data_IF_166696674278
#
_entry.id   IF_166696674278
#
_cell.length_a   1.000
_cell.length_b   1.000
_cell.length_c   1.000
_cell.angle_alpha   90.00
_cell.angle_beta   90.00
_cell.angle_gamma   90.00
#
_symmetry.space_group_name_H-M   'P 1'
#
loop_
_entity.id
_entity.type
_entity.pdbx_description
1 polymer ?
#
# COMPACT_ATOMS: atom_id res chain seq x y z
N UNK A 1 -16.86 -1.18 8.05
CA UNK A 1 -15.84 -0.16 8.08
C UNK A 1 -14.31 -0.45 7.38
N UNK A 2 -13.97 -0.83 8.59
CA UNK A 2 -12.13 -0.82 8.09
C UNK A 2 -11.83 -1.55 6.92
N UNK A 3 -12.39 -3.13 6.86
CA UNK A 3 -12.03 -3.43 5.16
C UNK A 3 -12.23 -2.77 3.92
N UNK A 4 -13.58 -2.05 3.94
CA UNK A 4 -14.11 -1.11 2.85
C UNK A 4 -13.19 -0.17 2.50
N UNK A 5 -12.86 0.38 3.58
CA UNK A 5 -11.73 1.83 3.62
C UNK A 5 -10.50 0.96 3.29
N UNK A 6 -9.90 -0.16 3.57
CA UNK A 6 -8.71 -0.73 3.27
C UNK A 6 -9.08 -1.21 1.64
N UNK A 7 -9.82 -2.05 1.05
CA UNK A 7 -9.98 -2.24 -0.02
C UNK A 7 -9.80 -1.12 -1.16
N UNK A 8 -10.75 0.17 -0.67
CA UNK A 8 -10.60 0.99 -1.74
C UNK A 8 -9.37 1.67 -1.57
N UNK A 9 -8.51 2.26 -0.32
CA UNK A 9 -6.97 2.41 -0.67
C UNK A 9 -6.07 1.20 -2.15
N UNK A 10 -6.04 0.36 -1.61
CA UNK A 10 -5.74 -0.91 -2.38
C UNK A 10 -6.19 -0.84 -3.63
N UNK A 11 -7.39 -0.71 -3.95
CA UNK A 11 -7.82 -0.41 -5.83
C UNK A 11 -7.24 0.92 -6.18
N UNK A 12 -7.13 2.25 -4.95
CA UNK A 12 -6.41 3.24 -5.21
C UNK A 12 -4.72 3.39 -5.91
N UNK A 13 -4.23 2.72 -4.99
CA UNK A 13 -3.05 2.57 -4.67
C UNK A 13 -2.66 1.57 -6.06
N UNK A 14 -3.27 0.56 -6.47
CA UNK A 14 -3.00 -0.21 -7.52
C UNK A 14 -3.43 0.28 -8.85
N UNK A 15 -4.61 0.91 -8.53
CA UNK A 15 -4.70 1.85 -10.53
C UNK A 15 -3.92 3.12 -10.42
N UNK A 16 -3.19 3.74 -9.57
CA UNK A 16 -2.39 4.83 -9.50
C UNK A 16 -0.75 4.14 -10.09
N UNK A 17 -0.34 3.15 -9.64
CA UNK A 17 0.66 2.17 -9.80
C UNK A 17 0.76 1.65 -11.28
N UNK A 18 -0.23 1.06 -11.99
CA UNK A 18 -0.42 0.69 -12.72
C UNK A 18 -0.51 1.59 -13.92
N UNK A 19 -1.29 2.88 -13.95
CA UNK A 19 -1.20 4.41 -14.33
C UNK A 19 0.28 4.55 -14.82
N UNK A 20 1.37 4.77 -13.75
CA UNK A 20 2.17 5.29 -13.90
C UNK A 20 3.28 4.75 -14.16
N UNK A 21 3.07 3.30 -14.37
CA UNK A 21 4.08 2.02 -15.30
C UNK A 21 3.62 2.01 -16.60
N UNK A 22 2.14 2.42 -17.14
CA UNK A 22 1.79 2.14 -18.33
C UNK A 22 2.78 3.33 -19.07
N UNK A 23 2.55 4.75 -17.98
CA UNK A 23 2.76 5.92 -18.82
C UNK A 23 4.17 6.09 -18.83
N UNK A 24 5.36 4.58 -18.18
CA UNK A 24 6.53 4.53 -18.40
C UNK A 24 7.27 5.66 -17.61
N UNK A 25 6.43 6.44 -16.45
CA UNK A 25 6.94 7.15 -15.42
C UNK A 25 7.66 6.81 -14.17
N UNK A 26 7.15 5.25 -13.83
CA UNK A 26 7.71 4.74 -12.23
C UNK A 26 7.25 3.33 -13.14
N UNK A 27 8.48 2.80 -12.70
CA UNK A 27 8.61 1.43 -12.55
C UNK A 27 7.78 0.34 -11.27
N UNK A 28 7.30 -0.72 -11.66
CA UNK A 28 6.20 -1.34 -10.57
C UNK A 28 6.94 -1.56 -9.44
N UNK A 29 8.38 -1.61 -9.25
CA UNK A 29 8.91 -2.08 -8.31
C UNK A 29 9.32 -1.06 -7.64
N UNK A 30 9.13 0.20 -8.30
CA UNK A 30 9.92 1.63 -7.03
C UNK A 30 8.13 2.10 -7.03
N UNK A 31 7.13 1.50 -7.63
CA UNK A 31 5.44 1.97 -6.85
C UNK A 31 5.34 1.27 -5.40
N UNK A 32 5.70 -0.17 -5.55
CA UNK A 32 5.82 -1.23 -4.35
C UNK A 32 6.49 -0.35 -3.31
N UNK A 33 8.19 0.22 -3.27
CA UNK A 33 8.59 0.84 -2.40
C UNK A 33 8.14 2.07 -2.14
N UNK A 34 7.42 3.17 -2.64
CA UNK A 34 6.67 4.18 -2.61
C UNK A 34 5.64 3.97 -1.65
N UNK A 35 4.69 3.02 -1.83
CA UNK A 35 3.62 1.99 -1.24
C UNK A 35 4.17 1.95 0.21
N UNK A 36 4.77 0.99 0.08
CA UNK A 36 6.02 0.49 1.64
C UNK A 36 6.32 1.54 2.28
N UNK A 37 6.35 2.94 2.08
CA UNK A 37 6.68 4.02 2.86
C UNK A 37 5.61 4.89 3.33
N UNK A 38 4.68 5.03 2.19
CA UNK A 38 3.43 5.41 2.70
C UNK A 38 2.70 4.87 3.38
N UNK A 39 2.69 3.35 3.72
CA UNK A 39 1.81 2.24 4.34
C UNK A 39 2.00 3.07 6.02
N UNK A 40 2.95 3.18 6.34
CA UNK A 40 3.21 3.14 7.92
C UNK A 40 2.65 5.04 7.80
N UNK A 41 2.58 5.96 7.20
CA UNK A 41 2.15 7.26 7.14
C UNK A 41 0.62 7.31 7.65
N UNK A 42 0.04 6.45 6.52
CA UNK A 42 -1.11 6.19 6.34
C UNK A 42 -2.01 5.10 7.48
N UNK A 43 -1.37 4.24 8.17
CA UNK A 43 -1.43 3.72 9.10
C UNK A 43 -1.74 4.54 10.69
N UNK A 44 -0.51 5.51 10.96
CA UNK A 44 -1.04 6.13 11.92
C UNK A 44 -1.54 6.95 11.59
N UNK A 45 -1.78 8.14 10.36
CA UNK A 45 -3.20 8.86 10.14
C UNK A 45 -4.39 8.05 10.71
N UNK A 46 -4.76 6.98 10.29
CA UNK A 46 -6.28 6.34 10.70
C UNK A 46 -5.91 5.76 11.87
N UNK A 47 -5.26 5.43 12.86
CA UNK A 47 -4.68 5.38 13.77
C UNK A 47 -5.58 6.49 14.79
N UNK A 48 -5.05 7.77 14.31
CA UNK A 48 -5.34 9.42 14.71
C UNK A 48 -6.69 9.32 14.65
N UNK A 49 -7.52 9.46 13.45
CA UNK A 49 -8.61 9.60 12.78
C UNK A 49 -9.64 8.91 13.33
N UNK A 50 -9.08 7.47 13.77
CA UNK A 50 -10.37 6.71 14.12
C UNK A 50 -10.58 6.89 16.27
N UNK A 51 -9.49 7.20 16.60
CA UNK A 51 -9.33 7.47 17.52
C UNK A 51 -9.77 8.73 18.02
N UNK A 52 -10.04 9.83 17.59
CA UNK A 52 -10.67 11.01 17.66
C UNK A 52 -12.18 10.61 17.17
N UNK A 53 -12.48 10.17 16.17
CA UNK A 53 -13.94 9.37 16.25
C UNK A 53 -14.34 8.51 17.23
N UNK A 54 -13.81 7.83 18.18
CA UNK A 54 -14.00 6.77 19.32
C UNK A 54 -13.88 7.60 19.99
N UNK A 55 -13.17 8.57 20.42
CA UNK A 55 -13.41 9.69 21.97
C UNK A 55 -15.06 10.66 21.72
N UNK A 56 -15.05 10.97 20.26
CA UNK A 56 -16.35 11.81 20.18
C UNK A 56 -17.82 11.18 20.62
N UNK A 57 -18.13 9.39 20.06
CA UNK A 57 -18.35 8.92 20.18
C UNK A 57 -19.04 8.47 21.68
N UNK A 58 -17.99 7.48 22.25
CA UNK A 58 -17.91 7.43 24.05
C UNK A 58 -16.75 7.57 24.36
N UNK A 59 -16.17 8.76 24.86
CA UNK A 59 -15.43 8.96 25.74
C UNK A 59 -14.81 8.53 26.67
N UNK A 60 -15.56 7.40 27.28
CA UNK A 60 -15.57 6.60 28.67
C UNK A 60 -14.88 5.25 27.94
N UNK A 61 -14.60 4.96 26.93
CA UNK A 61 -14.21 3.59 26.67
C UNK A 61 -12.63 3.52 26.31
N UNK A 62 -11.65 2.64 26.31
CA UNK A 62 -10.11 2.86 26.03
C UNK A 62 -9.92 2.74 25.02
N UNK A 63 -10.81 2.82 23.76
CA UNK A 63 -10.83 3.43 22.39
C UNK A 63 -9.71 2.46 21.61
N UNK A 64 -9.13 1.08 22.14
CA UNK A 64 -8.07 0.60 21.51
C UNK A 64 -8.76 -0.12 20.57
N UNK A 65 -9.99 -0.46 19.59
CA UNK A 65 -10.24 -0.41 18.39
C UNK A 65 -9.69 0.32 17.21
N UNK A 66 -9.66 1.41 17.45
CA UNK A 66 -8.97 2.56 16.58
C UNK A 66 -8.22 2.08 16.24
N UNK A 67 -7.01 1.87 17.69
CA UNK A 67 -5.33 1.62 17.08
C UNK A 67 -5.60 0.00 16.20
N UNK A 68 -6.00 -0.88 16.75
CA UNK A 68 -6.25 -2.31 15.96
C UNK A 68 -6.98 -1.93 14.20
N UNK A 69 -7.50 -1.02 14.57
CA UNK A 69 -8.30 -0.75 12.88
C UNK A 69 -6.67 0.16 12.23
N UNK A 70 -6.01 0.67 12.56
CA UNK A 70 -5.48 1.77 11.82
C UNK A 70 -3.95 0.83 11.62
N UNK A 71 -3.65 -0.76 12.38
CA UNK A 71 -2.81 -1.29 12.35
C UNK A 71 -3.15 -2.30 11.52
N UNK A 72 -4.33 -3.03 11.41
CA UNK A 72 -4.60 -3.90 10.19
C UNK A 72 -4.84 -2.70 8.72
N UNK A 73 -5.14 -1.63 8.57
CA UNK A 73 -4.85 -1.31 7.60
C UNK A 73 -3.62 -1.04 7.37
N UNK A 74 -2.31 -0.68 8.09
CA UNK A 74 -1.05 -0.63 7.47
C UNK A 74 -0.05 -1.91 7.69
N UNK A 75 -0.69 -3.10 7.78
CA UNK A 75 -0.12 -4.45 7.32
C UNK A 75 -0.78 -4.71 6.02
N UNK A 76 -2.15 -4.43 6.02
CA UNK A 76 -2.75 -4.56 4.68
C UNK A 76 -2.12 -4.31 3.51
N UNK A 77 -2.23 -3.01 3.09
CA UNK A 77 -0.97 -2.15 2.52
C UNK A 77 0.15 -2.12 2.29
N UNK A 78 1.05 -3.11 3.49
CA UNK A 78 2.68 -3.09 3.66
C UNK A 78 2.06 -4.77 2.63
N UNK A 79 1.41 -5.26 2.62
CA UNK A 79 0.98 -6.76 1.69
C UNK A 79 0.89 -6.03 0.80
N UNK A 80 0.33 -5.62 0.73
CA UNK A 80 -0.10 -4.65 -1.15
C UNK A 80 1.06 -4.47 -1.75
N UNK A 81 1.72 -3.51 -1.31
CA UNK A 81 3.19 -2.93 -1.43
C UNK A 81 4.15 -4.14 -1.95
N UNK A 82 4.37 -5.44 -1.14
CA UNK A 82 5.19 -6.23 -1.28
C UNK A 82 5.02 -7.23 -2.77
N UNK A 83 4.18 -7.17 -2.77
CA UNK A 83 3.25 -7.90 -3.94
C UNK A 83 3.90 -7.04 -5.61
N UNK A 84 3.57 -5.77 -5.06
CA UNK A 84 4.45 -4.88 -6.10
C UNK A 84 5.63 -5.14 -6.40
N UNK A 85 6.12 -5.11 -5.49
CA UNK A 85 7.49 -4.77 -5.08
C UNK A 85 8.26 -6.10 -6.11
N UNK A 86 7.37 -7.47 -5.80
CA UNK A 86 8.32 -8.41 -6.36
C UNK A 86 7.52 -8.88 -7.47
N UNK A 87 6.66 -8.60 -8.03
CA UNK A 87 6.03 -8.55 -9.14
C UNK A 87 7.19 -7.36 -10.19
N UNK A 88 6.99 -6.26 -9.93
CA UNK A 88 7.67 -5.45 -10.83
C UNK A 88 9.49 -5.86 -10.55
N UNK A 89 10.25 -6.33 -9.85
CA UNK A 89 11.21 -6.75 -10.01
C UNK A 89 11.61 -8.29 -10.79
N UNK A 90 10.48 -8.93 -10.52
CA UNK A 90 10.68 -10.36 -11.65
C UNK A 90 10.30 -9.85 -12.95
N UNK A 91 9.44 -8.90 -13.14
CA UNK A 91 9.39 -8.21 -14.53
C UNK A 91 10.46 -7.17 -14.88
N UNK A 92 10.95 -6.38 -14.21
CA UNK A 92 12.59 -6.25 -15.25
C UNK A 92 14.18 -7.46 -14.43
N UNK A 93 13.47 -8.43 -14.13
CA UNK A 93 14.70 -9.10 -14.03
C UNK A 93 14.73 -9.93 -15.60
N UNK A 94 13.11 -10.36 -16.18
CA UNK A 94 12.90 -11.12 -17.04
C UNK A 94 13.31 -10.63 -18.52
N UNK A 95 13.31 -9.07 -18.12
CA UNK A 95 13.29 -7.81 -19.60
C UNK A 95 14.65 -8.21 -19.83
N UNK A 96 15.92 -8.33 -18.13
CA UNK A 96 17.00 -7.92 -18.72
C UNK A 96 17.55 -9.23 -19.24
N UNK A 97 17.17 -10.83 -18.62
CA UNK A 97 17.62 -11.89 -19.25
C UNK A 97 17.24 -12.10 -21.17
N UNK A 98 16.49 -11.51 -21.24
CA UNK A 98 15.36 -11.33 -22.85
C UNK A 98 16.67 -10.30 -23.30
N UNK A 99 16.71 -9.18 -22.72
CA UNK A 99 17.68 -8.04 -23.76
C UNK A 99 19.55 -8.70 -23.63
N UNK A 100 19.59 -9.76 -23.18
CA UNK A 100 20.56 -10.18 -23.09
C UNK A 100 21.12 -11.47 -23.79
N UNK A 101 20.00 -12.31 -24.32
CA UNK A 101 19.89 -13.32 -25.46
C UNK A 101 20.19 -12.73 -26.32
N UNK A 102 19.19 -11.79 -27.28
CA UNK A 102 19.39 -11.27 -28.31
C UNK A 102 20.70 -10.57 -28.90
N UNK A 103 21.52 -9.93 -27.99
CA UNK A 103 22.86 -9.51 -28.22
C UNK A 103 24.00 -10.97 -28.46
N UNK A 104 23.65 -11.73 -28.22
CA UNK A 104 24.56 -13.08 -28.54
C UNK A 104 24.02 -13.95 -29.93
#
# INVERSE_FOLDING_TARGET
MTVFILITLILFFDGAAIHFHRTGKIALWLSGIVMGVLSPILGYSFVFVFWQLSKTFDPSSTHAGAAYAGVFIFFGLIANAIIFFIIGFLIKLINHFKSNKIRI
#
